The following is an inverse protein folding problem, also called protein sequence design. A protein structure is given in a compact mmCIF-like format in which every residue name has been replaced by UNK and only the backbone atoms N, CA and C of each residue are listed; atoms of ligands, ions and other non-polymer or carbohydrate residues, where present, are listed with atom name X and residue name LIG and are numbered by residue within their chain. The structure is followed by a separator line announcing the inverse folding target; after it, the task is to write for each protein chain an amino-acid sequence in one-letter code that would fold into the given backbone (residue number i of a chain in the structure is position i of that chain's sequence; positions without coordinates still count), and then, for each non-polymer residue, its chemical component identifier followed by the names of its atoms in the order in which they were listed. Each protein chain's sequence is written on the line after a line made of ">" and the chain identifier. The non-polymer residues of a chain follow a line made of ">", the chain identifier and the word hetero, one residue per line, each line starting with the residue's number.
data_IF_136702751942
#
_entry.id   IF_136702751942
#
_cell.length_a   1.000
_cell.length_b   1.000
_cell.length_c   1.000
_cell.angle_alpha   90.00
_cell.angle_beta   90.00
_cell.angle_gamma   90.00
#
_symmetry.space_group_name_H-M   'P 1'
#
loop_
_entity.id
_entity.type
_entity.pdbx_description
1 polymer ?
#
# COMPACT_ATOMS: atom_id res chain seq x y z
N UNK A 1 6.98 -27.41 14.20
CA UNK A 1 7.60 -26.24 13.31
C UNK A 1 6.00 -25.56 13.55
N UNK A 2 5.87 -24.61 14.46
CA UNK A 2 5.01 -23.96 14.16
C UNK A 2 4.87 -22.39 13.24
N UNK A 3 4.40 -23.04 12.23
CA UNK A 3 3.35 -21.70 11.37
C UNK A 3 2.63 -21.08 11.55
N UNK A 4 2.72 -20.14 12.35
CA UNK A 4 1.77 -19.40 12.97
C UNK A 4 0.74 -19.10 11.57
N UNK A 5 -0.24 -19.63 11.75
CA UNK A 5 -2.17 -19.60 10.65
C UNK A 5 -2.22 -17.88 11.09
N UNK A 6 -1.51 -16.15 10.35
CA UNK A 6 -2.02 -15.23 10.51
C UNK A 6 -3.80 -15.21 10.08
N UNK A 7 -4.94 -15.16 10.94
CA UNK A 7 -6.12 -15.25 10.55
C UNK A 7 -6.10 -13.88 9.67
N UNK A 8 -6.77 -14.08 8.60
CA UNK A 8 -7.09 -12.86 7.56
C UNK A 8 -7.88 -11.46 8.34
N UNK A 9 -8.30 -11.48 9.37
CA UNK A 9 -8.58 -10.26 10.90
C UNK A 9 -7.22 -9.69 11.12
N UNK A 10 -6.39 -10.17 10.79
CA UNK A 10 -4.94 -9.75 11.76
C UNK A 10 -4.07 -8.93 10.15
N UNK A 11 -4.44 -9.35 9.21
CA UNK A 11 -3.87 -8.68 8.20
C UNK A 11 -4.70 -7.19 7.94
N UNK A 12 -3.51 -5.93 7.75
CA UNK A 12 -4.21 -4.72 7.17
C UNK A 12 -3.74 -4.83 5.80
N UNK A 13 -4.08 -3.91 5.09
CA UNK A 13 -3.66 -4.08 3.38
C UNK A 13 -3.89 -2.20 2.98
N UNK A 14 -2.71 -1.77 3.10
CA UNK A 14 -2.79 0.00 3.11
C UNK A 14 -2.66 -0.02 1.53
N UNK A 15 -3.36 0.93 1.07
CA UNK A 15 -3.84 1.46 -0.42
C UNK A 15 -3.18 2.92 -0.79
N UNK A 16 -3.45 3.29 -2.20
CA UNK A 16 -3.10 4.92 -2.72
C UNK A 16 -4.62 5.27 -2.23
N UNK A 17 -5.40 5.14 -1.30
CA UNK A 17 -6.36 5.49 -1.07
C UNK A 17 -7.67 6.39 -1.93
N UNK A 18 -7.24 5.49 -3.27
CA UNK A 18 -7.91 5.78 -4.15
C UNK A 18 -7.55 6.47 -5.37
N UNK A 19 -5.79 7.09 -4.62
CA UNK A 19 -5.53 8.57 -5.60
C UNK A 19 -5.02 8.01 -6.53
N UNK A 20 -4.79 8.83 -7.46
CA UNK A 20 -4.25 8.39 -8.99
C UNK A 20 -3.35 9.51 -9.13
N UNK A 21 -2.86 9.30 -10.96
CA UNK A 21 -1.46 9.93 -11.42
C UNK A 21 -0.29 10.33 -10.44
N UNK A 22 -0.15 11.23 -10.23
CA UNK A 22 1.08 11.46 -9.43
C UNK A 22 0.76 12.80 -8.29
N UNK A 23 -0.47 12.69 -7.72
CA UNK A 23 -0.83 13.25 -6.38
C UNK A 23 -0.83 12.41 -5.65
N UNK A 24 -0.61 12.25 -4.61
CA UNK A 24 -0.88 11.83 -3.25
C UNK A 24 -2.84 11.63 -2.38
N UNK A 25 -2.69 10.65 -1.86
CA UNK A 25 -3.80 10.91 -1.16
C UNK A 25 -4.30 12.42 0.15
N UNK A 26 -5.47 13.07 0.06
CA UNK A 26 -6.01 13.59 1.19
C UNK A 26 -6.56 12.91 2.20
N UNK A 27 -6.40 13.63 3.77
CA UNK A 27 -7.18 12.54 4.48
C UNK A 27 -8.57 12.33 4.62
N UNK A 28 -9.09 12.95 3.69
CA UNK A 28 -10.63 13.05 3.50
C UNK A 28 -11.10 11.15 2.66
N UNK A 29 -9.63 11.15 1.64
CA UNK A 29 -9.80 9.78 0.62
C UNK A 29 -9.55 8.29 1.70
N UNK A 30 -8.55 8.72 2.53
CA UNK A 30 -8.08 7.97 3.53
C UNK A 30 -9.17 7.73 4.23
N UNK A 31 -9.81 8.29 4.73
CA UNK A 31 -10.86 8.22 5.33
C UNK A 31 -12.49 7.20 5.34
N UNK A 32 -12.45 7.43 4.00
CA UNK A 32 -13.63 6.91 3.13
C UNK A 32 -13.02 5.85 2.29
N UNK A 33 -11.56 4.90 2.45
CA UNK A 33 -11.37 3.98 1.82
C UNK A 33 -10.92 3.24 3.31
N UNK A 34 -10.47 3.44 4.11
CA UNK A 34 -10.13 2.61 5.23
C UNK A 34 -11.56 2.81 6.16
N UNK A 35 -12.41 3.23 5.80
CA UNK A 35 -13.59 3.37 6.93
C UNK A 35 -13.94 1.91 7.28
N UNK A 36 -14.82 1.41 8.59
CA UNK A 36 -14.77 0.43 9.10
C UNK A 36 -13.99 -0.67 9.13
N UNK A 37 -12.43 -0.11 8.92
CA UNK A 37 -11.62 -1.27 9.16
C UNK A 37 -10.09 -0.98 10.06
N UNK A 38 -9.18 -1.93 10.29
CA UNK A 38 -7.77 -1.38 11.52
C UNK A 38 -7.58 -0.16 11.28
N UNK A 39 -7.44 0.15 9.69
CA UNK A 39 -6.61 1.29 9.22
C UNK A 39 -7.35 2.64 8.85
N UNK A 40 -8.89 2.99 9.57
CA UNK A 40 -9.97 4.02 10.12
C UNK A 40 -8.94 5.13 10.83
N UNK A 41 -7.61 5.13 11.78
CA UNK A 41 -7.06 6.28 12.28
C UNK A 41 -6.07 6.76 11.53
N UNK A 42 -5.49 5.72 10.44
CA UNK A 42 -4.40 6.65 9.58
C UNK A 42 -4.48 7.95 9.30
N UNK A 43 -3.75 8.99 9.59
CA UNK A 43 -3.55 9.99 8.65
C UNK A 43 -2.42 10.32 8.05
N UNK A 44 -2.77 11.60 7.70
CA UNK A 44 -1.75 12.06 5.72
C UNK A 44 -0.71 12.96 6.77
N UNK A 45 0.34 12.77 6.88
CA UNK A 45 1.66 13.75 7.17
C UNK A 45 1.73 15.03 6.62
N UNK A 46 1.63 16.04 8.03
CA UNK A 46 1.24 16.88 7.50
C UNK A 46 2.50 17.96 6.84
N UNK A 47 3.60 17.22 7.24
CA UNK A 47 4.54 18.20 6.09
C UNK A 47 5.32 17.40 4.53
N UNK A 48 4.78 15.94 4.40
CA UNK A 48 4.84 15.07 3.38
C UNK A 48 3.64 14.41 2.54
N UNK A 49 3.16 15.58 1.64
CA UNK A 49 1.67 14.81 1.14
C UNK A 49 1.38 13.54 0.59
N UNK A 50 0.08 13.02 1.06
CA UNK A 50 0.66 11.73 1.03
C UNK A 50 0.83 10.45 1.15
N UNK A 51 1.84 11.08 2.48
CA UNK A 51 2.43 9.97 3.09
C UNK A 51 1.58 9.70 3.94
N UNK A 52 0.95 8.23 4.29
CA UNK A 52 0.26 7.52 5.29
C UNK A 52 1.05 7.53 6.88
N UNK A 53 0.60 7.68 7.93
CA UNK A 53 1.16 7.49 9.09
C UNK A 53 0.35 6.69 9.56
N UNK A 54 0.94 5.77 10.12
CA UNK A 54 0.15 4.30 10.89
C UNK A 54 0.95 4.57 12.31
N UNK A 55 0.19 4.60 13.20
CA UNK A 55 0.74 4.23 14.62
C UNK A 55 0.51 2.76 15.15
N UNK A 56 1.53 1.73 15.47
CA UNK A 56 1.49 0.32 15.69
C UNK A 56 1.00 0.46 17.12
N UNK A 57 0.02 -0.39 17.44
CA UNK A 57 -1.56 -0.59 17.58
C UNK A 57 -1.01 -1.54 19.29
N UNK A 58 -0.05 -2.64 18.94
CA UNK A 58 0.78 -3.25 20.14
C UNK A 58 2.28 -3.76 19.85
N UNK A 59 2.54 -3.46 21.05
CA UNK A 59 4.45 -4.20 20.60
C UNK A 59 4.20 -5.85 20.34
N UNK A 60 5.14 -6.26 19.40
CA UNK A 60 5.15 -6.98 18.71
C UNK A 60 6.13 -7.16 17.64
N UNK A 61 5.96 -8.73 16.87
CA UNK A 61 6.59 -8.93 15.60
C UNK A 61 5.48 -9.13 14.75
N UNK A 62 6.34 -7.98 13.50
CA UNK A 62 5.09 -7.47 12.07
C UNK A 62 5.84 -8.34 11.02
N UNK A 63 5.08 -8.78 10.14
CA UNK A 63 5.75 -9.51 9.19
C UNK A 63 4.86 -8.08 7.89
N UNK A 64 6.03 -7.21 6.77
CA UNK A 64 5.67 -6.42 6.14
C UNK A 64 6.11 -6.83 4.72
N UNK A 65 5.52 -6.91 3.57
CA UNK A 65 4.97 -7.30 2.21
C UNK A 65 4.73 -5.79 1.59
N UNK A 66 5.77 -5.60 1.01
CA UNK A 66 5.60 -4.39 0.19
C UNK A 66 5.62 -4.70 -1.24
N UNK A 67 4.33 -4.30 -2.35
CA UNK A 67 4.28 -4.30 -3.39
C UNK A 67 4.35 -3.65 -3.88
N UNK A 68 5.75 -3.39 -5.13
CA UNK A 68 6.02 -2.53 -5.85
C UNK A 68 4.43 -2.31 -6.74
N UNK A 69 4.71 -0.51 -7.25
CA UNK A 69 3.89 -0.15 -7.84
C UNK A 69 3.65 -0.51 -9.07
N UNK A 70 2.65 -0.68 -9.94
CA UNK A 70 2.11 -0.80 -11.30
C UNK A 70 2.67 -0.03 -12.54
N UNK A 71 3.34 -0.45 -13.47
CA UNK A 71 3.67 1.07 -14.63
C UNK A 71 2.68 1.54 -15.36
N UNK A 72 2.88 1.80 -16.53
CA UNK A 72 1.79 2.30 -16.97
C UNK A 72 1.77 0.89 -18.75
N UNK A 73 0.66 1.16 -18.96
CA UNK A 73 0.75 0.44 -20.28
C UNK A 73 0.98 1.10 -21.29
N UNK A 74 2.55 0.88 -22.31
CA UNK A 74 2.74 1.12 -23.73
C UNK A 74 1.53 0.74 -24.57
N UNK A 75 1.51 1.45 -26.15
CA UNK A 75 0.23 1.05 -26.82
C UNK A 75 1.61 -0.36 -27.52
N UNK A 76 0.99 -1.92 -27.28
CA UNK A 76 1.97 -2.52 -28.23
C UNK A 76 1.65 -2.65 -29.61
N UNK A 77 2.82 -3.48 -30.31
CA UNK A 77 2.71 -3.15 -31.91
C UNK A 77 1.72 -4.36 -32.33
N UNK A 78 0.84 -3.96 -33.32
CA UNK A 78 -0.44 -5.13 -33.34
C UNK A 78 -0.15 -6.56 -33.95
N UNK A 79 1.29 -7.08 -33.77
CA UNK A 79 1.13 -8.33 -33.84
C UNK A 79 1.94 -8.71 -32.23
N UNK A 80 1.92 -8.23 -31.11
CA UNK A 80 2.36 -8.88 -30.12
C UNK A 80 1.29 -8.93 -29.08
N UNK A 81 1.19 -9.78 -28.58
CA UNK A 81 0.23 -10.39 -27.26
C UNK A 81 0.62 -9.85 -26.30
N UNK A 82 -0.59 -8.98 -25.65
CA UNK A 82 -0.51 -8.16 -24.48
C UNK A 82 -0.44 -8.83 -22.95
N UNK A 83 0.16 -9.77 -22.95
CA UNK A 83 0.01 -10.77 -21.97
C UNK A 83 1.35 -11.33 -21.01
N UNK A 84 1.94 -10.15 -21.09
CA UNK A 84 2.87 -10.03 -19.73
C UNK A 84 2.41 -9.17 -18.72
N UNK A 85 1.54 -10.10 -18.04
CA UNK A 85 1.56 -10.00 -16.48
C UNK A 85 3.02 -9.99 -15.97
N UNK A 86 3.67 -9.07 -15.84
CA UNK A 86 4.84 -8.59 -14.79
C UNK A 86 4.00 -8.79 -13.17
N UNK A 87 4.40 -10.16 -12.60
CA UNK A 87 4.85 -10.35 -11.42
C UNK A 87 5.09 -8.75 -10.85
N UNK A 88 4.08 -7.89 -9.69
CA UNK A 88 4.36 -6.56 -9.23
C UNK A 88 5.89 -7.00 -8.52
N UNK A 89 6.86 -6.73 -8.90
CA UNK A 89 8.34 -6.65 -7.75
C UNK A 89 7.70 -7.15 -6.00
N UNK A 90 8.14 -7.73 -5.58
CA UNK A 90 7.74 -7.58 -3.64
C UNK A 90 9.11 -7.72 -2.91
N UNK A 91 8.93 -6.96 -1.87
CA UNK A 91 9.33 -7.16 -0.48
C UNK A 91 9.06 -7.21 0.61
N UNK A 92 9.73 -8.21 1.36
CA UNK A 92 9.34 -9.09 2.69
C UNK A 92 10.33 -9.01 3.48
N UNK A 93 9.90 -8.60 4.91
CA UNK A 93 10.79 -8.35 6.38
C UNK A 93 10.43 -8.75 7.21
N UNK A 94 10.33 -8.92 8.53
CA UNK A 94 10.23 -9.04 9.72
C UNK A 94 10.57 -7.97 10.46
N UNK A 95 10.02 -7.54 11.22
CA UNK A 95 10.14 -6.21 12.63
C UNK A 95 9.44 -6.08 13.67
N UNK A 96 10.69 -6.23 14.64
CA UNK A 96 9.85 -5.94 15.80
C UNK A 96 9.68 -4.60 15.99
N UNK A 97 8.15 -4.60 16.31
CA UNK A 97 7.90 -3.04 16.45
C UNK A 97 7.17 -2.42 17.95
N UNK A 98 7.72 -1.64 18.49
CA UNK A 98 6.73 -0.83 20.06
C UNK A 98 5.13 -0.67 19.51
N UNK A 99 4.29 -0.54 20.55
CA UNK A 99 3.46 0.28 20.73
C UNK A 99 3.66 1.83 20.42
N UNK A 100 2.39 2.52 19.91
CA UNK A 100 2.88 3.97 19.37
C UNK A 100 3.76 4.39 18.45
N UNK A 101 4.87 3.36 17.74
CA UNK A 101 5.63 3.64 16.71
C UNK A 101 4.96 3.88 15.57
N UNK A 102 4.99 5.46 15.19
CA UNK A 102 4.80 5.58 14.01
C UNK A 102 5.56 5.23 12.57
N UNK A 103 4.79 4.75 11.87
CA UNK A 103 5.58 4.05 10.75
C UNK A 103 4.66 4.97 9.63
N UNK A 104 5.69 6.09 9.09
CA UNK A 104 5.66 6.52 7.62
C UNK A 104 5.36 5.73 6.32
N UNK A 105 4.31 6.04 5.88
CA UNK A 105 4.19 4.81 4.38
C UNK A 105 3.61 5.49 3.26
N UNK A 106 4.80 5.27 2.51
CA UNK A 106 4.58 5.94 1.21
C UNK A 106 3.92 4.80 -0.03
N UNK A 107 2.63 4.77 -0.34
CA UNK A 107 2.18 3.80 -1.60
C UNK A 107 2.12 4.37 -2.94
N UNK A 108 3.14 4.07 -4.16
CA UNK A 108 3.19 4.41 -5.53
C UNK A 108 1.46 4.11 -6.33
N UNK A 109 0.56 4.92 -6.98
CA UNK A 109 -0.26 4.76 -7.44
C UNK A 109 0.32 3.73 -8.68
N UNK A 110 -0.57 3.78 -9.35
CA UNK A 110 -0.71 3.04 -10.84
C UNK A 110 -0.14 3.99 -12.13
N UNK A 111 0.68 3.64 -12.66
CA UNK A 111 1.24 4.92 -14.09
C UNK A 111 -0.28 4.78 -14.69
N UNK A 112 -0.04 5.53 -15.82
CA UNK A 112 -1.26 6.30 -16.88
C UNK A 112 -1.22 5.37 -17.82
N UNK A 113 -1.84 4.36 -18.72
CA UNK A 113 -1.66 3.56 -19.71
C UNK A 113 -1.71 5.09 -20.95
N UNK A 114 -0.94 4.66 -22.20
CA UNK A 114 -0.98 5.64 -23.25
C UNK A 114 -2.61 6.08 -23.73
N UNK A 115 -3.06 5.26 -23.62
CA UNK A 115 -4.57 6.10 -24.24
C UNK A 115 -5.70 6.61 -23.32
N UNK A 116 -4.92 6.64 -22.15
CA UNK A 116 -6.36 6.86 -21.05
C UNK A 116 -6.22 8.69 -20.60
#
# INVERSE_FOLDING_TARGET
>A
DKRESFSSRDIVRFSTCNSKRNFGPKQQMCDAAYKDTKLDSITIHPSMPGVQVWTVPRTGEYSILALGAEGGRAIAPLHQSREAKQLAPYAMAYFHLSEGTKLNILIGQKGQDACS
#
